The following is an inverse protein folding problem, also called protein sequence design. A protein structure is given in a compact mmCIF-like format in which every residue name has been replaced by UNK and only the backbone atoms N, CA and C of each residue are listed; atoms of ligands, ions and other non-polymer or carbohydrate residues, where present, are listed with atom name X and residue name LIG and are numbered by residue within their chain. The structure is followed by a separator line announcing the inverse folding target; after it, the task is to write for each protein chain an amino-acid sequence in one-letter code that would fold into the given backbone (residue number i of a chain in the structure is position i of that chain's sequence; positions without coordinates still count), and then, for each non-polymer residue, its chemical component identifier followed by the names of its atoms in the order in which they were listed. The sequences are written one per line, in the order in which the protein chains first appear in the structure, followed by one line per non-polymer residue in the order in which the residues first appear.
data_IF_014222914947
#
_entry.id   IF_014222914947
#
_cell.length_a   1.000
_cell.length_b   1.000
_cell.length_c   1.000
_cell.angle_alpha   90.00
_cell.angle_beta   90.00
_cell.angle_gamma   90.00
#
_symmetry.space_group_name_H-M   'P 1'
#
loop_
_entity.id
_entity.type
_entity.pdbx_description
1 polymer ?
#
# COMPACT_ATOMS: atom_id res chain seq x y z
N UNK A 1 3.01 47.64 -53.91
CA UNK A 1 3.78 47.44 -52.93
C UNK A 1 2.98 46.32 -51.93
N UNK A 2 3.93 45.22 -51.90
CA UNK A 2 3.44 44.64 -50.64
C UNK A 2 4.27 44.71 -49.73
N UNK A 3 3.33 44.48 -48.37
CA UNK A 3 4.04 45.13 -47.37
C UNK A 3 4.94 43.50 -46.70
N UNK A 4 5.96 43.72 -46.26
CA UNK A 4 6.71 42.80 -45.79
C UNK A 4 6.56 41.99 -44.46
N UNK A 5 5.89 40.33 -44.67
CA UNK A 5 5.86 39.91 -43.43
C UNK A 5 6.77 39.65 -42.48
N UNK A 6 7.25 40.03 -41.37
CA UNK A 6 8.00 40.35 -40.37
C UNK A 6 8.20 38.81 -39.91
N UNK A 7 8.86 37.83 -40.25
CA UNK A 7 8.95 36.42 -39.08
C UNK A 7 9.65 37.08 -37.99
N UNK A 8 8.72 37.05 -36.97
CA UNK A 8 9.03 37.04 -35.11
C UNK A 8 10.06 35.66 -35.09
N UNK A 9 11.56 35.67 -34.84
CA UNK A 9 12.31 34.66 -34.55
C UNK A 9 11.60 34.32 -33.25
N UNK A 10 11.16 33.20 -33.06
CA UNK A 10 11.48 32.28 -31.75
C UNK A 10 13.04 32.24 -31.03
N UNK A 11 13.32 33.10 -29.77
CA UNK A 11 14.86 32.95 -29.17
C UNK A 11 14.52 31.85 -28.17
N UNK A 12 15.20 30.70 -28.80
CA UNK A 12 15.14 29.66 -27.78
C UNK A 12 16.16 30.04 -26.71
N UNK A 13 15.57 30.35 -25.72
CA UNK A 13 16.34 30.30 -24.25
C UNK A 13 16.88 29.20 -24.22
N UNK A 14 18.47 29.11 -24.49
CA UNK A 14 19.13 27.88 -24.04
C UNK A 14 18.46 27.85 -22.24
N UNK A 15 18.10 26.71 -21.86
CA UNK A 15 18.17 26.78 -20.41
C UNK A 15 19.53 26.61 -19.81
N UNK A 16 19.85 27.73 -19.26
CA UNK A 16 21.40 27.50 -18.51
C UNK A 16 21.42 26.31 -17.39
N UNK A 17 22.55 25.79 -17.63
CA UNK A 17 22.99 24.63 -16.90
C UNK A 17 23.44 24.50 -15.76
N UNK A 18 22.39 24.31 -15.31
CA UNK A 18 22.47 24.48 -13.51
C UNK A 18 23.68 23.61 -12.89
N UNK A 19 24.87 23.83 -12.18
CA UNK A 19 26.18 23.29 -11.55
C UNK A 19 25.80 22.21 -10.78
N UNK A 20 26.44 20.82 -11.08
CA UNK A 20 26.05 19.57 -10.64
C UNK A 20 26.01 20.07 -8.82
N UNK A 21 26.93 20.68 -8.21
CA UNK A 21 27.17 21.54 -6.71
C UNK A 21 25.91 22.02 -6.03
N UNK A 22 24.96 22.40 -6.83
CA UNK A 22 23.41 22.68 -6.82
C UNK A 22 22.74 21.86 -6.69
N UNK A 23 22.67 20.83 -6.31
CA UNK A 23 21.78 19.52 -6.82
C UNK A 23 22.24 18.76 -5.88
N UNK A 24 21.00 18.93 -4.38
CA UNK A 24 20.87 18.25 -3.58
C UNK A 24 21.12 16.87 -3.52
N UNK A 25 19.88 16.04 -4.00
CA UNK A 25 20.08 14.65 -4.64
C UNK A 25 19.48 14.51 -6.27
N UNK A 26 19.61 13.35 -6.16
CA UNK A 26 18.93 12.63 -7.61
C UNK A 26 18.31 11.76 -7.44
N UNK A 27 16.80 12.12 -7.66
CA UNK A 27 15.48 11.35 -7.90
C UNK A 27 15.25 11.15 -8.88
N UNK A 28 14.91 9.49 -9.28
CA UNK A 28 14.86 8.77 -10.55
C UNK A 28 15.32 9.26 -11.94
N UNK A 29 16.70 9.85 -11.84
CA UNK A 29 17.30 10.54 -12.69
C UNK A 29 16.76 11.76 -13.18
N UNK A 30 16.45 12.55 -11.98
CA UNK A 30 15.96 14.03 -12.02
C UNK A 30 16.35 14.86 -10.93
N UNK A 31 17.00 16.05 -11.30
CA UNK A 31 17.93 16.36 -10.26
C UNK A 31 16.93 16.79 -9.17
N UNK A 32 17.13 17.18 -8.08
CA UNK A 32 16.45 17.91 -7.07
C UNK A 32 17.85 19.11 -6.40
N UNK A 33 17.35 20.46 -6.49
CA UNK A 33 18.18 21.65 -5.97
C UNK A 33 17.52 21.73 -4.80
N UNK A 34 19.04 22.55 -4.11
CA UNK A 34 18.98 22.96 -3.03
C UNK A 34 17.98 24.58 -2.93
N UNK A 35 17.51 24.79 -2.04
CA UNK A 35 16.42 25.83 -1.72
C UNK A 35 17.38 27.23 -2.11
N UNK A 36 16.51 27.99 -3.08
CA UNK A 36 17.59 29.23 -3.29
C UNK A 36 19.55 28.97 -4.14
N UNK A 37 18.60 28.13 -4.98
CA UNK A 37 20.40 27.48 -6.10
C UNK A 37 20.11 28.82 -7.11
N UNK A 38 19.18 29.12 -7.35
CA UNK A 38 18.45 30.51 -8.54
C UNK A 38 19.69 31.41 -7.98
N UNK A 39 19.21 31.90 -6.83
CA UNK A 39 20.37 32.91 -6.18
C UNK A 39 21.33 33.21 -6.29
N UNK A 40 22.01 31.91 -6.12
CA UNK A 40 23.51 31.16 -6.20
C UNK A 40 23.53 31.74 -7.55
N UNK A 41 22.75 30.85 -8.18
CA UNK A 41 23.58 31.81 -10.02
C UNK A 41 23.24 33.16 -9.98
N UNK A 42 22.35 33.89 -9.53
CA UNK A 42 22.19 35.11 -9.80
C UNK A 42 23.87 35.86 -9.09
N UNK A 43 23.86 35.03 -8.05
CA UNK A 43 25.21 35.47 -7.07
C UNK A 43 24.58 36.62 -6.34
N UNK A 44 23.43 35.95 -5.71
CA UNK A 44 22.90 37.35 -3.92
C UNK A 44 23.05 36.19 -3.24
N UNK A 45 23.54 34.83 -3.04
CA UNK A 45 23.84 33.59 -2.41
C UNK A 45 25.30 33.11 -2.72
N UNK A 46 25.43 32.54 -1.52
CA UNK A 46 27.04 32.07 -1.72
C UNK A 46 26.19 30.36 -1.89
N UNK A 47 27.27 29.85 -1.99
CA UNK A 47 26.99 28.16 -1.98
C UNK A 47 26.56 27.50 -0.51
N UNK A 48 27.49 27.94 0.01
CA UNK A 48 27.71 28.33 1.77
C UNK A 48 26.02 28.23 2.42
N UNK A 49 25.85 29.24 1.65
CA UNK A 49 24.09 30.35 2.56
C UNK A 49 23.18 29.26 2.11
N UNK A 50 23.39 27.82 1.19
CA UNK A 50 22.20 26.85 0.65
C UNK A 50 22.28 25.51 1.24
N UNK A 51 23.93 24.82 1.35
CA UNK A 51 23.92 23.74 1.50
C UNK A 51 24.17 22.81 2.87
N UNK A 52 23.98 23.91 4.04
CA UNK A 52 23.39 23.74 5.57
C UNK A 52 22.29 23.32 5.55
N UNK A 53 21.78 22.60 6.50
CA UNK A 53 20.70 22.35 7.06
C UNK A 53 20.21 23.67 8.02
N UNK A 54 18.67 23.98 7.46
CA UNK A 54 18.28 25.13 8.49
C UNK A 54 18.18 24.54 10.11
N UNK A 55 17.98 25.41 10.98
CA UNK A 55 17.20 25.31 12.23
C UNK A 55 15.91 24.56 12.22
N UNK A 56 15.57 24.46 11.64
CA UNK A 56 14.06 23.90 11.76
C UNK A 56 14.19 22.14 11.34
N UNK A 57 14.85 21.80 10.39
CA UNK A 57 15.38 20.77 9.56
C UNK A 57 16.04 20.12 10.95
N UNK A 58 16.89 20.80 11.85
CA UNK A 58 17.37 20.22 12.48
C UNK A 58 16.85 20.02 14.08
N UNK A 59 15.87 21.14 14.39
CA UNK A 59 15.46 20.85 15.37
C UNK A 59 14.05 19.72 15.38
N UNK A 60 13.71 19.45 13.81
CA UNK A 60 12.83 18.15 13.62
C UNK A 60 13.66 17.15 13.73
N UNK A 61 14.41 17.18 13.14
CA UNK A 61 15.15 15.75 13.19
C UNK A 61 15.61 15.49 14.81
N UNK A 62 16.18 16.39 15.46
CA UNK A 62 16.22 16.20 17.18
C UNK A 62 15.23 15.98 17.69
N UNK A 63 13.97 16.46 17.73
CA UNK A 63 12.67 16.00 18.43
C UNK A 63 12.28 14.44 18.05
N UNK A 64 12.01 14.33 16.89
CA UNK A 64 11.64 12.70 16.52
C UNK A 64 12.52 11.55 17.04
N UNK A 65 14.15 12.27 17.05
CA UNK A 65 15.52 11.26 17.50
C UNK A 65 14.74 11.02 18.63
N UNK A 66 15.09 12.22 19.53
CA UNK A 66 14.20 11.84 21.29
C UNK A 66 12.55 10.89 21.11
N UNK A 67 11.60 10.98 20.57
CA UNK A 67 10.40 11.03 20.74
C UNK A 67 10.92 9.30 20.16
N UNK A 68 11.40 8.73 18.94
CA UNK A 68 11.86 7.58 18.79
C UNK A 68 12.56 6.72 19.83
N UNK A 69 13.49 7.54 20.56
CA UNK A 69 14.16 6.93 21.33
C UNK A 69 13.46 6.35 22.95
N UNK A 70 12.61 7.50 23.21
CA UNK A 70 11.83 7.22 24.22
C UNK A 70 10.53 5.89 24.03
N UNK A 71 9.92 6.09 22.75
CA UNK A 71 9.11 5.04 22.60
C UNK A 71 9.78 3.49 22.20
N UNK A 72 10.62 3.74 21.43
CA UNK A 72 11.39 2.56 20.63
C UNK A 72 12.09 1.38 22.14
N UNK A 73 11.74 0.29 21.88
CA UNK A 73 12.98 -0.17 22.49
C UNK A 73 14.14 -0.58 22.07
N UNK A 74 14.81 0.31 22.62
CA UNK A 74 16.40 0.49 22.20
C UNK A 74 17.61 -0.37 22.66
N UNK A 75 16.96 -1.72 23.36
CA UNK A 75 17.80 -3.02 23.56
C UNK A 75 17.50 -3.98 22.33
N UNK A 76 16.88 -3.32 21.25
CA UNK A 76 16.26 -4.23 19.93
C UNK A 76 16.93 -3.25 19.01
N UNK A 77 16.36 -1.99 18.76
CA UNK A 77 16.90 -1.04 17.76
C UNK A 77 17.83 -0.20 18.06
N UNK A 78 18.48 0.28 16.91
CA UNK A 78 19.33 1.40 16.41
C UNK A 78 18.18 2.02 15.96
N UNK A 79 18.33 3.54 16.54
CA UNK A 79 17.75 5.34 15.96
C UNK A 79 18.50 5.79 15.51
N UNK A 80 19.28 5.78 14.38
CA UNK A 80 20.50 6.17 14.03
C UNK A 80 20.03 7.72 13.30
N UNK A 81 20.47 9.25 13.57
CA UNK A 81 20.18 10.42 12.50
C UNK A 81 21.12 11.27 11.98
N UNK A 82 21.32 11.57 11.16
CA UNK A 82 22.21 12.37 10.46
C UNK A 82 22.70 12.27 9.03
N UNK A 83 22.11 11.98 8.17
CA UNK A 83 22.33 11.44 6.65
C UNK A 83 23.04 10.22 6.59
N UNK A 84 22.26 8.86 6.98
CA UNK A 84 23.16 7.79 7.30
C UNK A 84 22.86 6.99 6.25
N UNK A 85 23.94 6.50 5.78
CA UNK A 85 24.37 6.35 4.37
C UNK A 85 23.94 4.30 4.08
N UNK A 86 23.27 4.44 3.41
CA UNK A 86 22.61 2.19 3.21
C UNK A 86 22.79 2.38 1.58
N UNK A 87 23.13 0.97 1.51
CA UNK A 87 23.02 0.57 0.35
C UNK A 87 21.50 -0.10 0.05
N UNK A 88 20.97 0.41 -0.45
CA UNK A 88 19.82 0.55 -1.30
C UNK A 88 19.52 -0.33 -2.27
N UNK A 89 20.44 -0.85 -2.97
CA UNK A 89 20.86 -1.81 -3.84
C UNK A 89 22.11 -2.21 -4.54
N UNK A 90 22.51 -2.60 -5.42
CA UNK A 90 23.92 -3.28 -6.18
C UNK A 90 23.92 -1.63 -6.97
N UNK A 91 25.16 -1.02 -6.12
CA UNK A 91 25.55 0.40 -7.08
C UNK A 91 24.54 1.37 -7.25
N UNK A 92 23.85 1.77 -5.81
CA UNK A 92 22.88 2.55 -5.26
C UNK A 92 22.60 2.60 -3.89
N UNK A 93 23.43 4.03 -3.64
CA UNK A 93 23.35 4.60 -2.21
C UNK A 93 22.49 5.53 -1.98
N UNK A 94 21.82 4.96 -0.73
CA UNK A 94 20.83 6.39 -0.35
C UNK A 94 21.49 7.17 0.84
N UNK A 95 21.73 8.17 1.30
CA UNK A 95 21.51 8.87 2.54
C UNK A 95 20.28 9.20 3.27
N UNK A 96 20.32 9.15 4.68
CA UNK A 96 18.85 8.98 4.91
C UNK A 96 19.01 10.29 6.06
N UNK A 97 18.23 11.04 6.41
CA UNK A 97 17.89 12.05 7.88
C UNK A 97 17.90 11.13 9.08
N UNK A 98 16.54 10.07 8.66
CA UNK A 98 16.43 8.84 10.19
C UNK A 98 16.33 7.59 9.37
N UNK A 99 16.92 6.93 10.26
CA UNK A 99 17.03 5.41 10.33
C UNK A 99 16.73 4.41 11.31
N UNK A 100 15.84 3.33 11.21
CA UNK A 100 15.57 2.85 12.52
C UNK A 100 16.26 1.11 12.02
N UNK A 101 17.11 0.88 12.41
CA UNK A 101 17.33 -0.77 12.27
C UNK A 101 17.60 -1.38 13.22
N UNK A 102 17.24 -2.50 13.30
CA UNK A 102 17.31 -4.11 14.01
C UNK A 102 18.45 -4.50 14.26
N UNK A 103 19.12 -4.27 16.27
CA UNK A 103 19.97 -4.60 16.69
C UNK A 103 20.89 -5.76 15.87
N UNK A 104 19.87 -6.87 15.65
CA UNK A 104 20.53 -8.27 15.53
C UNK A 104 20.62 -8.59 14.24
N UNK A 105 20.26 -7.48 13.31
CA UNK A 105 20.69 -7.29 11.62
C UNK A 105 22.34 -6.43 11.40
N UNK A 106 22.17 -5.29 12.96
CA UNK A 106 23.33 -4.74 12.90
C UNK A 106 23.80 -5.18 14.55
N UNK A 107 25.00 -5.54 14.43
CA UNK A 107 24.79 -6.15 16.12
C UNK A 107 26.20 -4.66 16.22
N UNK A 108 26.45 -4.18 17.47
CA UNK A 108 27.28 -3.11 17.67
C UNK A 108 28.70 -3.15 17.34
N UNK A 109 29.49 -4.55 17.17
CA UNK A 109 30.65 -4.74 16.67
C UNK A 109 30.47 -4.27 14.96
N UNK A 110 29.51 -4.40 14.27
CA UNK A 110 29.50 -4.28 12.96
C UNK A 110 29.24 -2.72 12.41
N UNK A 111 29.15 -2.14 13.69
CA UNK A 111 29.14 -0.32 13.08
C UNK A 111 30.24 0.02 13.22
N UNK A 112 30.17 0.42 11.94
CA UNK A 112 31.41 1.11 10.84
C UNK A 112 31.92 2.58 10.54
N UNK A 113 32.44 2.93 9.65
CA UNK A 113 32.82 4.04 8.66
C UNK A 113 31.93 3.88 7.29
N UNK A 114 31.76 2.54 7.05
CA UNK A 114 30.68 2.02 5.68
C UNK A 114 29.44 1.98 5.96
N UNK A 115 28.94 2.10 4.88
CA UNK A 115 27.44 2.21 4.57
C UNK A 115 26.91 1.40 5.17
N UNK A 116 25.14 1.26 5.56
CA UNK A 116 24.61 0.16 6.31
C UNK A 116 24.84 -0.78 5.14
N UNK A 117 24.68 -2.05 5.24
CA UNK A 117 24.47 -3.60 4.34
C UNK A 117 23.45 -4.09 4.71
N UNK A 118 22.43 -3.17 5.50
CA UNK A 118 21.44 -4.10 5.97
C UNK A 118 20.29 -3.30 5.99
N UNK A 119 19.13 -3.77 5.62
CA UNK A 119 17.89 -3.17 5.08
C UNK A 119 17.45 -2.12 6.87
N UNK A 120 17.02 -1.03 6.36
CA UNK A 120 16.40 -0.30 7.70
C UNK A 120 15.01 -0.92 7.57
N UNK A 121 14.92 -0.94 8.86
CA UNK A 121 12.85 -1.38 9.12
C UNK A 121 12.18 0.16 9.25
N UNK A 122 12.62 1.32 9.27
CA UNK A 122 12.07 2.54 8.67
C UNK A 122 12.92 3.41 8.60
N UNK A 123 12.92 4.04 7.12
CA UNK A 123 13.41 5.22 6.52
C UNK A 123 12.31 6.53 7.07
N UNK A 124 13.13 8.05 7.31
CA UNK A 124 13.02 8.82 7.82
C UNK A 124 13.22 10.31 7.25
N UNK A 125 12.48 10.96 6.38
CA UNK A 125 13.35 11.88 5.59
C UNK A 125 12.42 13.07 5.70
N UNK A 126 13.18 13.84 5.90
CA UNK A 126 12.99 15.62 6.52
C UNK A 126 13.48 16.70 5.33
N UNK A 127 12.56 16.82 4.51
CA UNK A 127 12.99 17.79 3.39
C UNK A 127 12.83 19.43 3.61
N UNK A 128 13.18 19.86 4.25
CA UNK A 128 12.53 21.72 4.39
C UNK A 128 13.73 22.62 3.81
N UNK A 129 14.69 21.87 2.72
CA UNK A 129 15.47 23.36 2.05
C UNK A 129 16.03 22.77 0.66
N UNK A 130 15.11 22.18 0.28
CA UNK A 130 14.20 21.77 -1.22
C UNK A 130 13.60 22.55 -2.48
N UNK A 131 14.08 22.85 -3.09
CA UNK A 131 13.33 23.77 -4.53
C UNK A 131 12.68 22.67 -5.45
N UNK A 132 11.42 22.14 -4.90
CA UNK A 132 10.51 21.52 -6.37
C UNK A 132 10.23 22.80 -7.72
N UNK A 133 11.48 22.18 -8.48
CA UNK A 133 10.54 23.26 -9.37
C UNK A 133 8.92 22.85 -9.62
N UNK A 134 8.84 24.54 -10.39
CA UNK A 134 7.41 24.58 -9.96
C UNK A 134 6.59 24.15 -10.61
N UNK A 135 7.04 22.46 -11.73
CA UNK A 135 6.12 21.98 -12.49
C UNK A 135 6.03 20.63 -11.93
N UNK A 136 6.37 20.34 -10.38
CA UNK A 136 6.56 18.70 -9.76
C UNK A 136 5.31 19.36 -8.73
N UNK A 137 4.29 18.38 -8.48
CA UNK A 137 3.50 17.97 -7.12
C UNK A 137 4.59 17.60 -6.04
N UNK A 138 4.52 17.89 -5.07
CA UNK A 138 5.19 17.50 -3.99
C UNK A 138 5.21 15.81 -3.35
N UNK A 139 3.63 15.33 -3.90
CA UNK A 139 3.30 14.14 -3.94
C UNK A 139 4.13 13.19 -4.36
N UNK A 140 4.19 13.74 -5.62
CA UNK A 140 4.84 13.12 -6.76
C UNK A 140 6.55 12.82 -6.46
N UNK A 141 7.46 13.49 -5.70
CA UNK A 141 8.15 13.78 -5.19
C UNK A 141 8.38 12.30 -3.99
N UNK A 142 7.52 12.59 -3.19
CA UNK A 142 7.68 11.93 -2.17
C UNK A 142 7.20 10.56 -2.51
N UNK A 143 6.49 10.23 -3.43
CA UNK A 143 6.10 8.88 -3.65
C UNK A 143 7.80 8.39 -4.86
N UNK A 144 8.22 8.92 -5.85
CA UNK A 144 9.47 9.12 -5.99
C UNK A 144 10.46 8.81 -5.36
N UNK A 145 10.52 9.44 -3.97
CA UNK A 145 11.72 9.49 -3.29
C UNK A 145 11.07 7.63 -2.40
N UNK A 146 10.53 7.28 -2.07
CA UNK A 146 10.12 6.02 -1.50
C UNK A 146 10.32 5.12 -2.69
N UNK A 147 9.96 5.06 -3.56
CA UNK A 147 10.15 4.21 -4.60
C UNK A 147 11.60 3.74 -5.11
N UNK A 148 12.53 4.71 -4.62
CA UNK A 148 14.14 4.69 -4.69
C UNK A 148 14.36 3.87 -3.63
N UNK A 149 13.59 3.45 -2.32
CA UNK A 149 13.94 2.56 -1.61
C UNK A 149 13.63 1.18 -1.47
N UNK A 150 11.97 0.98 -2.04
CA UNK A 150 11.18 -0.03 -2.83
C UNK A 150 10.78 0.06 -3.53
N UNK A 151 10.76 -1.26 -5.03
CA UNK A 151 9.92 -0.71 -5.94
C UNK A 151 9.24 -1.78 -6.36
N UNK A 152 8.48 -2.34 -5.95
CA UNK A 152 7.76 -3.34 -6.89
C UNK A 152 7.30 -3.40 -7.97
N UNK A 153 7.64 -4.38 -8.78
CA UNK A 153 7.05 -4.60 -10.50
C UNK A 153 6.82 -6.25 -10.11
N UNK A 154 5.88 -6.28 -11.08
CA UNK A 154 5.17 -7.42 -11.76
C UNK A 154 5.97 -8.61 -12.38
N UNK A 155 6.61 -10.10 -12.42
CA UNK A 155 7.75 -10.69 -13.25
C UNK A 155 6.64 -10.87 -14.84
N UNK A 156 5.14 -10.98 -14.43
CA UNK A 156 4.90 -11.66 -15.58
C UNK A 156 4.75 -13.15 -15.70
N UNK A 157 4.73 -13.83 -14.42
CA UNK A 157 4.62 -15.14 -14.00
C UNK A 157 3.88 -15.21 -13.16
N UNK A 158 3.21 -16.55 -13.58
CA UNK A 158 2.24 -17.24 -12.29
C UNK A 158 2.68 -18.12 -11.33
N UNK A 159 2.15 -18.59 -9.93
CA UNK A 159 2.35 -19.69 -9.75
C UNK A 159 0.68 -20.03 -9.14
N UNK A 160 0.21 -21.35 -9.51
CA UNK A 160 -1.32 -21.48 -8.82
C UNK A 160 -2.21 -20.62 -9.74
N UNK A 161 -1.92 -19.77 -10.40
CA UNK A 161 -2.41 -18.70 -11.22
C UNK A 161 -2.31 -17.61 -10.38
N UNK A 162 -1.53 -17.20 -9.21
CA UNK A 162 -1.57 -16.25 -8.68
C UNK A 162 0.32 -15.55 -9.25
N UNK A 163 -0.20 -14.27 -8.92
CA UNK A 163 1.21 -12.89 -9.35
C UNK A 163 2.05 -13.49 -8.04
N UNK A 164 3.45 -13.58 -8.76
CA UNK A 164 4.59 -13.09 -8.57
C UNK A 164 5.19 -12.09 -8.77
N UNK A 165 5.19 -11.16 -7.51
CA UNK A 165 6.28 -9.54 -7.48
C UNK A 165 7.68 -9.87 -7.63
N UNK A 166 8.47 -9.06 -8.01
CA UNK A 166 9.51 -9.14 -7.41
C UNK A 166 9.86 -7.29 -7.03
N UNK A 167 10.72 -6.97 -5.72
CA UNK A 167 11.65 -6.07 -5.95
C UNK A 167 12.93 -5.61 -6.62
N UNK A 168 12.82 -4.10 -7.12
CA UNK A 168 14.26 -4.17 -7.87
C UNK A 168 15.20 -4.27 -7.09
N UNK A 169 15.58 -3.70 -5.96
CA UNK A 169 16.42 -3.27 -4.57
C UNK A 169 17.14 -4.81 -5.04
N UNK A 170 16.52 -5.51 -4.40
CA UNK A 170 17.16 -6.67 -3.51
C UNK A 170 17.20 -7.94 -4.72
N UNK A 171 15.96 -7.82 -5.91
CA UNK A 171 15.98 -8.91 -7.12
C UNK A 171 15.55 -9.77 -6.30
N UNK A 172 14.04 -9.42 -5.39
CA UNK A 172 13.85 -10.59 -4.47
C UNK A 172 12.52 -10.50 -4.90
N UNK A 173 12.05 -12.25 -5.81
CA UNK A 173 10.80 -12.53 -5.89
C UNK A 173 9.83 -13.19 -4.89
N UNK A 174 8.69 -12.42 -4.60
CA UNK A 174 7.20 -12.20 -3.75
C UNK A 174 6.18 -12.97 -3.85
N UNK A 175 5.84 -13.82 -3.77
CA UNK A 175 4.62 -15.14 -4.26
C UNK A 175 3.22 -13.96 -3.50
N UNK A 176 2.51 -12.97 -4.31
CA UNK A 176 1.53 -11.92 -3.91
C UNK A 176 0.53 -12.42 -2.65
N UNK A 177 0.02 -14.09 -3.05
CA UNK A 177 -0.89 -14.91 -1.92
C UNK A 177 -0.37 -14.50 -0.51
N UNK A 178 0.78 -15.12 -0.22
CA UNK A 178 1.23 -15.60 0.48
C UNK A 178 2.31 -14.43 1.44
N UNK A 179 2.48 -13.57 0.56
CA UNK A 179 4.15 -12.07 1.09
C UNK A 179 5.46 -12.88 1.43
N UNK A 180 5.48 -14.27 0.89
CA UNK A 180 6.57 -14.86 1.22
C UNK A 180 7.92 -14.77 -0.17
N UNK A 181 8.72 -14.44 0.17
CA UNK A 181 10.59 -14.32 -0.57
C UNK A 181 10.40 -15.54 -0.64
N UNK A 182 10.72 -15.86 -2.24
CA UNK A 182 10.39 -17.40 -2.71
C UNK A 182 11.66 -17.45 -3.84
N UNK A 183 12.35 -16.42 -4.09
CA UNK A 183 13.94 -16.41 -4.75
C UNK A 183 13.84 -15.01 -4.56
N UNK A 184 15.74 -15.33 -4.39
CA UNK A 184 16.19 -13.64 -4.22
C UNK A 184 16.97 -13.66 -2.95
N UNK A 185 17.80 -12.20 -2.68
CA UNK A 185 18.28 -11.82 -1.36
C UNK A 185 17.88 -12.01 -0.07
N UNK A 186 16.24 -11.72 -0.06
CA UNK A 186 15.22 -11.66 0.89
C UNK A 186 14.67 -12.86 0.98
N UNK A 187 14.85 -13.87 0.47
CA UNK A 187 14.54 -15.18 0.49
C UNK A 187 14.29 -15.92 2.30
N UNK A 188 13.23 -16.46 2.51
CA UNK A 188 12.53 -16.86 3.85
C UNK A 188 12.01 -15.87 4.49
N UNK A 189 11.74 -14.42 4.43
CA UNK A 189 11.27 -14.00 4.79
C UNK A 189 9.73 -13.75 4.22
N UNK A 190 9.11 -12.66 5.05
CA UNK A 190 7.60 -12.49 4.79
C UNK A 190 7.00 -10.73 4.49
N UNK A 191 6.15 -10.55 3.86
CA UNK A 191 5.71 -9.35 3.39
C UNK A 191 4.44 -9.04 5.11
N UNK A 192 4.53 -7.75 5.58
CA UNK A 192 3.32 -7.88 6.09
C UNK A 192 1.94 -7.21 5.27
N UNK A 193 0.95 -8.14 5.22
CA UNK A 193 -0.08 -8.00 4.96
C UNK A 193 -1.16 -6.86 5.88
N UNK A 194 -1.32 -5.47 5.02
CA UNK A 194 -2.33 -4.48 5.68
C UNK A 194 -3.95 -4.75 5.17
N UNK A 195 -4.28 -4.20 6.44
CA UNK A 195 -6.18 -4.07 6.30
C UNK A 195 -6.47 -3.30 4.75
N UNK A 196 -6.86 -3.67 3.51
CA UNK A 196 -7.50 -3.30 2.24
C UNK A 196 -8.81 -3.80 2.15
N UNK A 197 -9.58 -2.76 2.52
CA UNK A 197 -10.84 -2.73 2.02
C UNK A 197 -11.41 -2.91 0.48
N UNK A 198 -12.20 -3.60 -0.10
CA UNK A 198 -13.05 -3.39 -1.05
C UNK A 198 -14.19 -2.42 -1.29
N UNK A 199 -14.17 -1.56 -2.05
CA UNK A 199 -15.62 -0.66 -1.53
C UNK A 199 -16.13 -0.40 -3.30
N UNK A 200 -17.59 -0.38 -3.47
CA UNK A 200 -17.97 0.54 -3.78
C UNK A 200 -17.48 1.47 -4.76
N UNK A 201 -17.45 2.02 -5.88
CA UNK A 201 -17.49 3.25 -6.21
C UNK A 201 -18.35 4.33 -5.91
N UNK A 202 -19.30 4.11 -5.69
CA UNK A 202 -20.40 4.90 -5.26
C UNK A 202 -20.21 5.15 -3.46
N UNK A 203 -19.88 4.05 -2.88
CA UNK A 203 -19.90 4.52 -1.48
C UNK A 203 -18.32 5.31 -1.16
N UNK A 204 -17.30 4.58 -2.09
CA UNK A 204 -16.34 5.55 -1.83
C UNK A 204 -16.67 6.61 -1.92
N UNK A 205 -17.10 7.25 -3.07
CA UNK A 205 -17.79 8.44 -3.45
C UNK A 205 -18.09 9.32 -2.74
N UNK A 206 -19.30 8.42 -2.09
CA UNK A 206 -20.48 9.13 -1.08
C UNK A 206 -19.50 9.53 0.50
N UNK A 207 -18.74 8.40 0.69
CA UNK A 207 -17.95 9.02 2.10
C UNK A 207 -16.51 9.83 2.26
N UNK A 208 -15.99 9.43 0.74
CA UNK A 208 -14.84 10.28 0.38
C UNK A 208 -15.00 11.03 -0.64
N UNK A 209 -15.86 12.20 -0.62
CA UNK A 209 -15.98 13.13 -1.72
C UNK A 209 -15.23 14.02 -1.77
N UNK A 210 -13.71 14.11 -1.34
CA UNK A 210 -12.57 14.76 -1.53
C UNK A 210 -11.75 13.69 -1.87
N UNK A 211 -11.69 12.66 -1.75
CA UNK A 211 -10.58 10.71 -1.71
C UNK A 211 -9.80 11.20 -3.04
N UNK A 212 -9.02 11.22 -3.26
CA UNK A 212 -8.18 11.06 -4.17
C UNK A 212 -8.31 9.53 -5.15
N UNK A 213 -8.01 9.71 -6.39
CA UNK A 213 -8.19 8.46 -7.56
C UNK A 213 -6.94 8.14 -7.88
N UNK A 214 -6.60 6.60 -8.69
CA UNK A 214 -5.93 6.96 -9.49
C UNK A 214 -5.94 7.70 -10.85
N UNK A 215 -5.14 8.38 -11.42
CA UNK A 215 -5.34 8.79 -13.07
C UNK A 215 -5.65 7.67 -13.90
N UNK A 216 -6.74 8.38 -14.76
CA UNK A 216 -6.48 7.39 -16.01
C UNK A 216 -5.85 7.99 -17.41
N UNK A 217 -4.85 8.82 -16.61
CA UNK A 217 -3.55 9.42 -17.53
C UNK A 217 -2.35 8.86 -17.46
N UNK A 218 -2.37 7.87 -17.62
CA UNK A 218 -1.09 7.12 -17.61
C UNK A 218 0.02 7.01 -18.58
N UNK A 219 -0.30 7.41 -19.55
CA UNK A 219 0.44 7.59 -20.50
C UNK A 219 0.65 6.09 -21.46
N UNK A 220 -0.11 5.07 -21.35
CA UNK A 220 -0.93 4.43 -21.81
C UNK A 220 -2.61 4.16 -23.27
N UNK A 221 -2.17 3.52 -24.03
CA UNK A 221 -3.70 3.94 -24.65
C UNK A 221 -4.83 2.15 -24.19
N UNK A 222 -4.54 2.30 -23.03
CA UNK A 222 -5.89 1.12 -22.38
C UNK A 222 -7.10 1.78 -22.29
N UNK A 223 -7.69 0.91 -22.55
CA UNK A 223 -9.50 1.18 -21.92
C UNK A 223 -9.56 0.55 -20.75
N UNK A 224 -9.31 1.25 -19.71
CA UNK A 224 -9.66 0.97 -18.13
C UNK A 224 -11.24 1.09 -17.86
N UNK A 225 -11.46 -0.02 -17.39
CA UNK A 225 -12.99 -0.28 -17.31
C UNK A 225 -13.46 -1.27 -18.40
N UNK A 226 -12.64 -1.96 -18.89
CA UNK A 226 -12.63 -3.51 -19.90
C UNK A 226 -12.13 -4.59 -19.38
N UNK A 227 -12.76 -5.44 -19.31
CA UNK A 227 -12.94 -6.91 -18.79
C UNK A 227 -12.33 -8.05 -20.30
N UNK A 228 -11.02 -8.05 -19.74
CA UNK A 228 -10.30 -9.02 -21.01
C UNK A 228 -10.78 -10.47 -20.73
N UNK A 229 -11.07 -10.69 -19.49
CA UNK A 229 -12.20 -12.07 -18.51
C UNK A 229 -13.39 -12.50 -18.51
N UNK A 230 -14.29 -12.00 -19.33
CA UNK A 230 -15.59 -11.73 -18.94
C UNK A 230 -16.07 -12.81 -18.68
N UNK A 231 -16.94 -13.47 -18.26
CA UNK A 231 -17.36 -14.66 -17.68
C UNK A 231 -16.30 -15.78 -16.85
N UNK A 232 -15.36 -14.95 -16.17
CA UNK A 232 -13.95 -15.36 -15.06
C UNK A 232 -15.04 -16.22 -13.88
N UNK A 233 -15.84 -15.19 -13.02
CA UNK A 233 -16.22 -15.75 -12.31
C UNK A 233 -17.65 -16.21 -12.18
N UNK A 234 -17.89 -17.45 -13.15
CA UNK A 234 -19.05 -18.24 -13.62
C UNK A 234 -18.69 -19.61 -13.11
N UNK A 235 -19.27 -19.88 -11.61
CA UNK A 235 -18.94 -21.00 -11.08
C UNK A 235 -19.23 -22.45 -11.95
N UNK A 236 -19.64 -22.37 -12.90
CA UNK A 236 -20.20 -23.38 -14.30
C UNK A 236 -18.57 -23.87 -14.94
N UNK A 237 -17.47 -22.81 -14.63
CA UNK A 237 -16.37 -23.10 -15.40
C UNK A 237 -15.65 -23.11 -14.58
N UNK A 238 -14.61 -23.81 -14.93
CA UNK A 238 -13.10 -24.15 -14.85
C UNK A 238 -12.14 -22.70 -14.64
N UNK A 239 -11.35 -22.64 -13.66
CA UNK A 239 -10.29 -21.77 -13.83
C UNK A 239 -9.07 -22.07 -14.56
N UNK A 240 -9.72 -21.43 -15.92
CA UNK A 240 -8.31 -21.11 -17.19
C UNK A 240 -6.78 -21.26 -16.68
N UNK A 241 -6.17 -22.08 -17.74
CA UNK A 241 -4.73 -21.46 -17.16
C UNK A 241 -4.37 -21.65 -15.22
N UNK A 242 -5.09 -22.24 -14.78
CA UNK A 242 -4.95 -23.06 -13.40
C UNK A 242 -3.68 -24.18 -13.48
N UNK A 243 -2.62 -24.48 -13.26
CA UNK A 243 -1.70 -25.20 -12.78
C UNK A 243 -0.93 -25.80 -11.91
N UNK A 244 -1.40 -25.94 -11.27
CA UNK A 244 -0.90 -26.06 -9.51
C UNK A 244 -1.88 -27.39 -8.90
N UNK A 245 -1.59 -27.87 -7.79
CA UNK A 245 -2.09 -28.78 -6.66
C UNK A 245 -3.81 -28.94 -6.99
N UNK A 246 -4.22 -30.20 -6.09
CA UNK A 246 -5.78 -30.17 -6.74
C UNK A 246 -6.27 -29.37 -5.16
N UNK A 247 -6.73 -28.69 -5.27
CA UNK A 247 -7.99 -27.54 -4.02
C UNK A 247 -9.27 -28.65 -3.94
N UNK A 248 -9.51 -28.20 -2.28
CA UNK A 248 -10.78 -29.17 -1.88
C UNK A 248 -11.86 -28.58 -2.45
N UNK A 249 -12.36 -29.79 -2.61
CA UNK A 249 -13.70 -30.04 -3.10
C UNK A 249 -14.86 -28.91 -2.56
N UNK A 250 -15.01 -28.61 -1.32
CA UNK A 250 -16.29 -27.95 -0.61
C UNK A 250 -16.44 -26.86 -0.74
N UNK A 251 -15.80 -26.18 -2.03
CA UNK A 251 -16.04 -25.24 -2.73
C UNK A 251 -16.07 -25.29 -4.41
N UNK A 252 -17.09 -24.38 -4.77
CA UNK A 252 -16.97 -24.34 -6.64
C UNK A 252 -15.48 -23.76 -6.55
N UNK A 253 -14.05 -23.92 -7.49
CA UNK A 253 -12.79 -23.41 -7.43
C UNK A 253 -13.06 -21.79 -7.61
N UNK A 254 -14.36 -21.04 -8.50
CA UNK A 254 -14.03 -19.86 -8.95
C UNK A 254 -15.23 -19.09 -7.90
N UNK A 255 -16.20 -19.86 -6.79
CA UNK A 255 -16.48 -19.68 -5.73
C UNK A 255 -15.96 -18.43 -5.04
N UNK A 256 -16.59 -17.28 -5.16
CA UNK A 256 -16.33 -15.86 -3.85
C UNK A 256 -16.07 -16.06 -2.44
N UNK A 257 -14.71 -16.20 -2.20
CA UNK A 257 -14.73 -15.80 -0.36
C UNK A 257 -13.82 -15.04 -0.14
N UNK A 258 -14.39 -14.47 1.03
CA UNK A 258 -13.27 -13.40 2.15
C UNK A 258 -12.44 -14.52 3.13
N UNK A 259 -11.05 -14.43 3.41
CA UNK A 259 -10.20 -15.40 3.73
C UNK A 259 -9.72 -14.39 5.14
N UNK A 260 -9.53 -15.44 5.92
CA UNK A 260 -8.79 -14.40 7.01
C UNK A 260 -7.73 -15.62 7.64
N UNK A 261 -6.59 -14.98 8.23
CA UNK A 261 -5.28 -15.88 8.31
C UNK A 261 -4.89 -15.53 9.49
N UNK A 262 -4.87 -15.81 10.56
CA UNK A 262 -4.69 -15.14 11.83
C UNK A 262 -4.04 -16.14 12.56
N UNK A 263 -3.12 -16.18 13.43
CA UNK A 263 -2.22 -16.86 14.44
C UNK A 263 -2.08 -18.47 13.73
N UNK A 264 -2.03 -18.44 12.48
CA UNK A 264 -2.07 -19.91 11.71
C UNK A 264 -3.66 -20.48 11.39
N UNK A 265 -3.98 -20.18 11.72
CA UNK A 265 -5.53 -20.34 11.66
C UNK A 265 -6.72 -19.36 10.41
N UNK A 266 -6.35 -20.67 9.25
CA UNK A 266 -7.62 -20.25 8.27
C UNK A 266 -8.68 -20.01 7.92
N UNK A 267 -9.65 -19.49 8.08
CA UNK A 267 -11.00 -19.64 7.61
C UNK A 267 -11.51 -18.51 6.50
N UNK A 268 -12.15 -19.36 5.41
CA UNK A 268 -13.05 -18.67 4.33
C UNK A 268 -14.25 -18.26 4.69
N UNK A 269 -14.86 -17.29 4.24
CA UNK A 269 -16.20 -17.16 4.19
C UNK A 269 -16.74 -16.96 2.74
N UNK A 270 -18.12 -17.93 2.94
CA UNK A 270 -18.30 -17.57 0.83
C UNK A 270 -19.49 -16.72 1.20
N UNK A 271 -19.34 -15.89 -0.32
CA UNK A 271 -20.07 -14.94 -0.55
C UNK A 271 -21.85 -14.88 -0.35
N UNK A 272 -21.68 -16.59 -0.73
CA UNK A 272 -23.45 -16.50 -0.72
C UNK A 272 -24.07 -16.70 0.93
N UNK A 273 -22.88 -17.02 1.56
CA UNK A 273 -23.28 -17.22 2.75
C UNK A 273 -23.50 -15.98 3.58
N UNK A 274 -22.49 -15.21 3.08
CA UNK A 274 -22.13 -13.97 3.80
C UNK A 274 -23.39 -12.96 3.22
N UNK A 275 -23.73 -13.25 2.36
CA UNK A 275 -25.20 -12.23 1.76
C UNK A 275 -26.21 -12.67 2.06
N UNK A 276 -26.51 -13.78 2.49
CA UNK A 276 -27.63 -14.07 3.79
C UNK A 276 -27.59 -13.97 4.76
N UNK A 277 -26.59 -13.99 5.75
CA UNK A 277 -25.96 -13.52 6.80
C UNK A 277 -26.43 -11.96 6.96
N UNK A 278 -25.55 -11.00 6.17
CA UNK A 278 -25.17 -9.82 6.42
C UNK A 278 -24.16 -9.67 7.20
N UNK A 279 -24.46 -10.18 8.50
CA UNK A 279 -22.72 -10.22 9.63
C UNK A 279 -22.98 -11.34 10.07
N UNK A 280 -21.82 -11.86 10.10
CA UNK A 280 -21.08 -12.98 10.93
C UNK A 280 -19.96 -12.47 11.94
N UNK A 281 -20.45 -12.74 13.43
CA UNK A 281 -19.61 -12.88 14.39
C UNK A 281 -18.57 -14.26 14.33
N UNK A 282 -17.81 -14.11 14.61
CA UNK A 282 -16.50 -15.35 14.59
C UNK A 282 -15.40 -15.34 15.53
N UNK A 283 -14.37 -15.77 15.71
CA UNK A 283 -13.55 -16.12 16.42
C UNK A 283 -12.12 -16.70 15.42
N UNK A 284 -11.30 -16.59 14.90
CA UNK A 284 -10.32 -16.87 14.03
C UNK A 284 -8.87 -17.10 15.06
N UNK A 285 -8.23 -17.78 15.37
CA UNK A 285 -6.64 -17.85 15.83
C UNK A 285 -6.59 -17.20 16.70
N UNK A 286 -7.80 -17.39 17.92
CA UNK A 286 -8.34 -16.08 19.20
C UNK A 286 -8.27 -15.15 18.84
N UNK A 287 -8.33 -14.34 17.49
CA UNK A 287 -8.74 -12.88 17.57
C UNK A 287 -10.68 -12.89 17.39
N UNK A 288 -11.29 -12.21 18.00
CA UNK A 288 -12.65 -12.06 17.64
C UNK A 288 -12.60 -10.89 16.73
N UNK A 289 -13.11 -11.57 15.80
CA UNK A 289 -13.59 -10.76 14.42
C UNK A 289 -14.95 -10.42 14.04
N UNK A 290 -15.95 -9.83 13.24
CA UNK A 290 -16.80 -9.62 12.53
C UNK A 290 -16.56 -9.50 10.97
N UNK A 291 -17.26 -10.30 10.34
CA UNK A 291 -17.30 -10.27 8.86
C UNK A 291 -19.01 -9.47 8.54
N UNK A 292 -18.75 -8.14 7.66
CA UNK A 292 -19.72 -7.97 7.13
C UNK A 292 -19.77 -7.47 5.57
N UNK A 293 -20.92 -8.04 5.46
CA UNK A 293 -21.45 -7.83 3.55
C UNK A 293 -22.23 -7.00 3.62
N UNK A 294 -22.36 -5.97 2.07
CA UNK A 294 -23.31 -5.09 1.47
C UNK A 294 -23.15 -5.55 0.01
N UNK A 295 -24.42 -5.17 -0.51
CA UNK A 295 -24.44 -5.15 -1.64
C UNK A 295 -23.80 -3.87 -2.55
N UNK A 296 -23.81 -3.67 -4.19
CA UNK A 296 -23.48 -2.54 -4.22
C UNK A 296 -21.90 -2.63 -5.31
N UNK A 297 -21.41 -3.82 -5.38
CA UNK A 297 -20.03 -3.66 -5.68
C UNK A 297 -20.43 -4.88 -6.88
N UNK A 298 -19.88 -3.91 -8.38
CA UNK A 298 -20.03 -5.16 -9.92
C UNK A 298 -19.03 -5.99 -9.72
N UNK A 299 -19.22 -7.35 -10.00
CA UNK A 299 -17.77 -7.97 -10.75
C UNK A 299 -17.17 -7.47 -11.53
N UNK A 300 -15.92 -7.73 -11.50
CA UNK A 300 -15.02 -7.20 -12.02
C UNK A 300 -14.82 -7.79 -13.92
N UNK A 301 -15.42 -9.58 -13.35
CA UNK A 301 -15.28 -10.56 -14.07
C UNK A 301 -16.17 -11.14 -15.28
N UNK A 302 -17.46 -10.37 -14.77
CA UNK A 302 -18.65 -11.12 -15.10
C UNK A 302 -18.83 -10.76 -16.28
N UNK A 303 -19.12 -9.43 -16.84
CA UNK A 303 -19.27 -8.69 -18.24
C UNK A 303 -17.93 -8.44 -18.74
N UNK A 304 -17.88 -8.34 -20.62
CA UNK A 304 -16.77 -7.30 -20.63
C UNK A 304 -16.55 -6.29 -20.63
N UNK A 305 -17.21 -5.21 -19.51
CA UNK A 305 -17.13 -4.22 -18.81
C UNK A 305 -17.06 -4.85 -17.12
N UNK A 306 -16.29 -3.44 -16.29
CA UNK A 306 -16.72 -3.44 -15.61
C UNK A 306 -18.15 -3.51 -14.78
N UNK A 307 -17.98 -2.10 -15.09
CA UNK A 307 -19.83 -1.31 -14.62
C UNK A 307 -20.65 -2.23 -15.27
N UNK A 308 -20.85 -2.95 -16.14
CA UNK A 308 -22.20 -4.07 -16.71
C UNK A 308 -21.97 -5.63 -15.93
N UNK A 309 -21.12 -5.79 -15.24
CA UNK A 309 -21.08 -6.89 -14.27
C UNK A 309 -21.57 -6.92 -12.94
N UNK A 310 -22.79 -7.99 -12.76
CA UNK A 310 -24.08 -8.32 -11.82
C UNK A 310 -22.88 -7.85 -10.27
N UNK A 311 -23.75 -7.61 -9.79
CA UNK A 311 -23.83 -7.32 -8.42
C UNK A 311 -22.92 -8.77 -7.72
N UNK A 312 -22.03 -8.59 -6.65
CA UNK A 312 -21.27 -9.70 -5.85
C UNK A 312 -20.95 -9.00 -4.46
N UNK A 313 -21.54 -7.59 -4.52
CA UNK A 313 -21.17 -7.08 -2.90
C UNK A 313 -19.90 -7.29 -2.83
N UNK A 314 -19.59 -6.35 -1.74
CA UNK A 314 -18.50 -6.65 -0.51
C UNK A 314 -18.27 -7.24 0.42
N UNK A 315 -17.25 -8.12 1.09
CA UNK A 315 -17.11 -8.67 2.33
C UNK A 315 -16.07 -7.59 3.40
N UNK A 316 -16.44 -7.23 4.44
CA UNK A 316 -15.01 -6.87 5.15
C UNK A 316 -15.29 -7.10 6.57
N UNK A 317 -13.61 -7.63 7.14
CA UNK A 317 -13.52 -8.33 8.57
C UNK A 317 -13.05 -7.24 9.42
N UNK A 318 -13.75 -7.02 10.55
CA UNK A 318 -13.43 -5.77 11.91
C UNK A 318 -13.21 -6.85 12.92
N UNK A 319 -12.49 -6.18 13.67
CA UNK A 319 -11.97 -6.44 14.98
C UNK A 319 -13.57 -6.13 15.73
N UNK A 320 -13.76 -6.95 16.42
CA UNK A 320 -15.07 -6.71 17.37
C UNK A 320 -14.94 -5.99 18.77
N UNK A 321 -13.66 -5.37 19.17
CA UNK A 321 -13.21 -4.82 20.48
C UNK A 321 -13.15 -3.58 19.62
N UNK A 322 -13.94 -2.41 20.57
CA UNK A 322 -13.90 -0.62 20.21
C UNK A 322 -13.63 -0.19 22.39
N UNK A 323 -12.55 0.36 22.37
CA UNK A 323 -12.27 0.75 23.22
C UNK A 323 -12.27 -0.62 24.66
N UNK A 324 -11.71 -1.42 24.23
CA UNK A 324 -11.80 -2.65 25.29
C UNK A 324 -13.40 -2.97 25.84
N UNK A 325 -14.42 -2.49 25.09
CA UNK A 325 -15.47 -3.26 25.10
C UNK A 325 -16.00 -4.16 23.94
N UNK A 326 -15.83 -5.32 24.16
CA UNK A 326 -16.23 -6.31 23.48
C UNK A 326 -17.75 -6.68 22.59
N UNK A 327 -17.97 -5.88 21.27
CA UNK A 327 -19.49 -5.97 20.63
C UNK A 327 -19.60 -7.13 19.85
N UNK A 328 -21.11 -7.35 20.14
CA UNK A 328 -21.89 -8.66 19.31
C UNK A 328 -22.71 -7.51 18.42
N UNK A 329 -22.54 -7.86 16.59
CA UNK A 329 -23.30 -7.47 15.88
C UNK A 329 -24.65 -8.14 15.44
N UNK A 330 -25.66 -7.67 14.89
CA UNK A 330 -26.62 -7.77 14.41
C UNK A 330 -27.33 -7.29 13.16
N UNK A 331 -27.45 -7.91 12.18
CA UNK A 331 -28.31 -7.60 10.85
C UNK A 331 -30.00 -7.92 10.54
N UNK A 332 -30.74 -6.73 10.78
CA UNK A 332 -32.06 -7.18 10.11
C UNK A 332 -32.66 -7.16 8.61
N UNK A 333 -31.68 -7.19 8.14
CA UNK A 333 -32.22 -7.18 6.55
C UNK A 333 -32.07 -5.95 5.92
N UNK A 334 -31.98 -4.39 6.93
CA UNK A 334 -31.70 -3.17 6.69
C UNK A 334 -30.10 -2.69 6.70
N UNK A 335 -30.04 -2.71 8.37
CA UNK A 335 -29.35 -2.11 9.46
C UNK A 335 -28.35 -3.05 10.11
N UNK A 336 -26.79 -2.64 10.14
CA UNK A 336 -26.09 -3.22 11.40
C UNK A 336 -26.62 -2.56 12.85
N UNK A 337 -26.32 -3.07 13.87
CA UNK A 337 -26.22 -2.78 14.72
C UNK A 337 -25.35 -3.82 16.28
N UNK A 338 -25.25 -2.69 17.14
CA UNK A 338 -24.50 -3.86 18.23
C UNK A 338 -25.35 -4.13 19.12
N UNK A 339 -25.67 -5.29 19.71
CA UNK A 339 -26.48 -5.74 20.55
C UNK A 339 -26.33 -4.43 22.52
N UNK A 340 -24.68 -4.50 22.39
CA UNK A 340 -24.33 -3.97 24.07
C UNK A 340 -24.86 -2.20 24.26
N UNK A 341 -24.50 -1.18 22.65
CA UNK A 341 -25.04 0.02 22.93
C UNK A 341 -26.32 0.17 22.34
N UNK A 342 -26.77 -0.61 21.10
CA UNK A 342 -27.77 -0.49 19.97
C UNK A 342 -27.17 0.55 19.28
N UNK A 343 -25.92 0.76 18.63
CA UNK A 343 -25.22 1.97 18.04
C UNK A 343 -25.33 1.18 16.86
N UNK A 344 -25.87 1.93 15.53
CA UNK A 344 -25.87 1.77 14.45
C UNK A 344 -24.54 2.11 13.48
N UNK A 345 -24.19 0.67 12.41
CA UNK A 345 -23.14 0.81 11.80
C UNK A 345 -22.93 0.68 10.37
N UNK A 346 -22.14 1.46 9.35
CA UNK A 346 -22.10 0.77 8.51
C UNK A 346 -21.51 -0.36 7.78
N UNK A 347 -21.36 -0.82 7.01
CA UNK A 347 -20.85 -1.95 6.50
C UNK A 347 -19.15 -2.18 6.23
N UNK A 348 -18.82 -0.25 6.30
CA UNK A 348 -17.46 -0.35 6.24
C UNK A 348 -16.63 -0.03 8.08
N UNK A 349 -17.77 -0.42 9.32
CA UNK A 349 -17.34 -0.09 10.13
C UNK A 349 -17.41 1.13 11.19
N UNK A 350 -18.04 1.87 10.12
CA UNK A 350 -18.34 3.42 11.36
C UNK A 350 -19.73 3.06 11.88
N UNK A 351 -19.40 4.01 12.81
CA UNK A 351 -20.97 3.71 13.26
C UNK A 351 -21.50 5.35 13.28
N UNK A 352 -23.00 5.20 13.05
CA UNK A 352 -23.13 6.53 12.41
C UNK A 352 -24.38 7.01 13.19
N UNK A 353 -24.71 6.35 14.46
CA UNK A 353 -26.07 6.92 15.18
C UNK A 353 -25.96 5.76 16.55
N UNK A 354 -26.15 6.10 17.86
CA UNK A 354 -25.99 5.69 19.37
C UNK A 354 -24.80 6.12 19.66
N UNK A 355 -24.63 5.62 20.98
CA UNK A 355 -23.52 5.88 21.81
C UNK A 355 -22.31 5.51 21.21
N UNK A 356 -21.98 5.13 20.47
CA UNK A 356 -20.74 4.90 19.54
C UNK A 356 -20.44 5.62 18.64
N UNK A 357 -21.80 6.43 17.79
CA UNK A 357 -21.41 7.53 17.03
C UNK A 357 -20.28 8.11 16.93
N UNK A 358 -19.57 7.85 15.38
CA UNK A 358 -18.31 8.47 15.23
C UNK A 358 -17.11 7.02 15.59
N UNK A 359 -17.28 6.39 15.71
CA UNK A 359 -16.39 5.33 16.02
C UNK A 359 -16.06 4.30 14.76
N UNK A 360 -15.08 4.33 14.81
CA UNK A 360 -14.25 3.16 13.63
C UNK A 360 -13.99 2.11 13.97
N UNK A 361 -13.96 0.87 13.76
CA UNK A 361 -13.62 -0.80 13.93
C UNK A 361 -12.45 -0.84 13.47
N UNK A 362 -11.72 -1.32 14.26
CA UNK A 362 -10.26 -1.44 13.79
C UNK A 362 -10.26 -2.62 12.28
N UNK A 363 -9.80 -2.47 11.33
CA UNK A 363 -9.86 -3.59 10.06
C UNK A 363 -8.82 -4.81 10.61
N UNK A 364 -9.78 -5.85 10.14
CA UNK A 364 -8.67 -7.02 10.26
C UNK A 364 -8.16 -7.61 8.61
N UNK A 365 -7.15 -8.11 8.71
CA UNK A 365 -6.54 -8.24 7.62
C UNK A 365 -6.90 -9.70 7.16
N UNK A 366 -8.16 -9.28 6.05
CA UNK A 366 -9.02 -10.35 5.15
C UNK A 366 -8.65 -9.99 3.38
N UNK A 367 -8.53 -11.23 2.62
CA UNK A 367 -8.34 -10.79 1.62
C UNK A 367 -9.63 -11.43 0.73
N UNK A 368 -10.00 -11.25 -0.40
CA UNK A 368 -11.22 -11.51 -1.16
C UNK A 368 -10.68 -12.37 -2.68
N UNK A 369 -10.84 -13.64 -2.41
CA UNK A 369 -10.10 -14.71 -3.65
C UNK A 369 -11.55 -15.52 -3.81
N UNK A 370 -10.60 -16.04 -5.66
CA UNK A 370 -11.52 -17.54 -5.78
C UNK A 370 -11.11 -18.63 -4.45
N UNK A 371 -11.85 -19.68 -4.54
CA UNK A 371 -11.67 -20.68 -3.37
C UNK A 371 -10.25 -21.03 -4.08
N UNK A 372 -10.22 -21.59 -5.22
CA UNK A 372 -9.14 -22.02 -5.66
C UNK A 372 -7.76 -21.63 -5.79
N UNK A 373 -7.79 -20.68 -5.65
CA UNK A 373 -6.98 -19.61 -5.58
C UNK A 373 -5.95 -19.29 -4.21
N UNK A 374 -6.88 -19.72 -3.50
CA UNK A 374 -6.74 -19.74 -2.08
C UNK A 374 -6.28 -20.51 -1.61
N UNK A 375 -6.86 -21.63 -1.39
CA UNK A 375 -6.62 -23.28 -1.11
C UNK A 375 -5.34 -24.22 -1.65
N UNK A 376 -5.07 -23.65 -3.26
CA UNK A 376 -3.86 -23.89 -3.68
C UNK A 376 -2.78 -23.67 -2.84
N UNK A 377 -2.97 -22.86 -1.62
CA UNK A 377 -1.83 -22.05 -0.98
C UNK A 377 -2.10 -22.66 0.67
N UNK A 378 -3.13 -22.98 0.83
CA UNK A 378 -4.06 -22.90 2.32
C UNK A 378 -5.08 -24.23 1.86
N UNK A 379 -4.72 -25.26 1.67
CA UNK A 379 -6.28 -26.17 1.41
C UNK A 379 -6.31 -27.27 3.09
N UNK A 380 -6.31 -26.62 4.24
CA UNK A 380 -6.35 -26.74 5.68
C UNK A 380 -7.33 -25.41 5.92
N UNK A 381 -7.90 -24.48 5.10
CA UNK A 381 -8.54 -23.48 5.58
C UNK A 381 -9.99 -24.10 5.61
N UNK A 382 -10.38 -24.02 7.08
CA UNK A 382 -11.87 -24.15 7.51
C UNK A 382 -12.89 -23.22 6.63
N UNK A 383 -14.18 -23.75 6.14
CA UNK A 383 -14.64 -23.05 5.59
C UNK A 383 -16.37 -22.62 6.40
N UNK A 384 -16.65 -21.47 7.07
CA UNK A 384 -17.86 -21.26 7.27
C UNK A 384 -18.65 -21.64 7.19
N UNK A 385 -19.71 -22.33 7.96
CA UNK A 385 -21.11 -22.50 7.40
C UNK A 385 -21.77 -22.02 6.97
N UNK A 386 -23.10 -22.87 5.76
CA UNK A 386 -23.90 -21.84 5.87
C UNK A 386 -24.77 -21.38 6.77
#
# INVERSE_FOLDING_TARGET
MPETAGAKARTRTSKQKVPSYLIKEWVYNTPVYYKGYRDVLQKKKTTEDILADGTLQAAIKFWLTLLLGNHLDLAKYWVFSGEVGSHVAPKKNAAHDLVIIEKRLLPPGNVSNRYADVPARVVIEIDTAIEYGNDRPIEQFVQQKTQQTLDFGTTGRLHYSNLIMYDRQTETWWQQATGEAIVGELTGTRLTFLPAPILSWADFKATYPEGKVLSRETGFNRAYGRNPYAGYDNVNNPPFLYDGPTTPDVLPPVARVLTVDLNGEAKAYPYDVLQEAGVVNDTVGGQDLVVFWSPGTASALDDGTVAGGRDVGTANAFARAVDGQFLTFTFDGTTISDVETGSVWTARGEAVSGPLAGEQLSPVVAVNHFWFSWAAFKPETQVYPP
#
